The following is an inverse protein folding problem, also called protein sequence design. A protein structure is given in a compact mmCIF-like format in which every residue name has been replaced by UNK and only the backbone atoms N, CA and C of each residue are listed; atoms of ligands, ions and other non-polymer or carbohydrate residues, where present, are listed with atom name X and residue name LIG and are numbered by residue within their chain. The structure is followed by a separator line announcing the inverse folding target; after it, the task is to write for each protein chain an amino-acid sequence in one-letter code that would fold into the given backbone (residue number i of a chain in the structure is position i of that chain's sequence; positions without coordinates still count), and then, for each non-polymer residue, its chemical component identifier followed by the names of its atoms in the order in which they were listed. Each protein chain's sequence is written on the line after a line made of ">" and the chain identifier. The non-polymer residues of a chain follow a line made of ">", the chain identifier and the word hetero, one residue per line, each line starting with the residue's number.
data_IF_746414111309
#
_entry.id   IF_746414111309
#
_cell.length_a   1.000
_cell.length_b   1.000
_cell.length_c   1.000
_cell.angle_alpha   90.00
_cell.angle_beta   90.00
_cell.angle_gamma   90.00
#
_symmetry.space_group_name_H-M   'P 1'
#
loop_
_entity.id
_entity.type
_entity.pdbx_description
1 polymer ?
#
# COMPACT_ATOMS: atom_id res chain seq x y z
N UNK A 1 -14.64 -0.53 -20.36
CA UNK A 1 -13.82 -0.06 -19.69
C UNK A 1 -13.66 -0.80 -18.31
N UNK A 2 -12.23 -0.76 -17.67
CA UNK A 2 -12.53 -1.50 -15.85
C UNK A 2 -13.08 -0.71 -15.41
N UNK A 3 -13.37 -0.83 -14.30
CA UNK A 3 -13.97 -0.36 -12.53
C UNK A 3 -13.13 -0.89 -11.70
N UNK A 4 -12.72 0.34 -10.37
CA UNK A 4 -11.68 0.05 -9.95
C UNK A 4 -12.30 0.23 -8.48
N UNK A 5 -12.24 -0.74 -7.82
CA UNK A 5 -12.63 -0.68 -6.68
C UNK A 5 -11.63 -1.14 -5.80
N UNK A 6 -11.78 0.22 -4.31
CA UNK A 6 -10.41 0.57 -3.82
C UNK A 6 -10.89 -0.15 -2.16
N UNK A 7 -10.46 -1.19 -1.21
CA UNK A 7 -10.65 -0.67 -0.01
C UNK A 7 -9.80 0.44 0.50
N UNK A 8 -10.24 1.23 1.81
CA UNK A 8 -9.70 1.76 2.34
C UNK A 8 -8.77 1.73 3.73
N UNK A 9 -8.91 0.97 4.45
CA UNK A 9 -7.97 0.89 5.42
C UNK A 9 -6.80 0.02 5.92
N UNK A 10 -5.49 0.33 5.72
CA UNK A 10 -4.55 -0.11 5.38
C UNK A 10 -4.37 -0.61 3.94
N UNK A 11 -4.91 -0.02 2.76
CA UNK A 11 -4.99 -0.18 1.32
C UNK A 11 -4.75 1.17 1.26
N UNK A 12 -5.75 2.15 0.59
CA UNK A 12 -5.49 3.58 0.37
C UNK A 12 -4.56 4.55 1.51
N UNK A 13 -5.16 4.42 3.06
CA UNK A 13 -5.20 5.39 3.74
C UNK A 13 -4.95 4.42 5.01
N UNK A 14 -4.54 5.39 6.58
CA UNK A 14 -4.66 4.73 7.73
C UNK A 14 -5.80 5.67 8.07
N UNK A 15 -6.80 5.65 8.79
CA UNK A 15 -7.75 5.78 9.18
C UNK A 15 -7.45 5.97 11.09
N UNK A 16 -7.90 7.36 11.43
CA UNK A 16 -7.54 7.80 12.51
C UNK A 16 -8.99 8.81 12.93
N UNK A 17 -9.45 7.95 14.28
CA UNK A 17 -10.55 8.66 15.29
C UNK A 17 -9.89 9.43 15.78
N UNK A 18 -10.55 11.28 15.65
CA UNK A 18 -10.07 12.37 16.20
C UNK A 18 -10.66 12.76 17.94
N UNK A 19 -10.18 13.56 18.20
CA UNK A 19 -10.74 13.57 19.29
C UNK A 19 -12.86 14.08 19.73
N UNK A 20 -12.65 14.45 18.37
CA UNK A 20 -13.83 15.19 18.44
C UNK A 20 -14.83 14.05 17.89
N UNK A 21 -14.78 12.83 17.41
CA UNK A 21 -14.91 11.65 17.21
C UNK A 21 -15.22 11.65 15.62
N UNK A 22 -14.88 12.65 14.14
CA UNK A 22 -14.83 12.97 13.18
C UNK A 22 -13.35 11.71 12.85
N UNK A 23 -13.57 10.96 11.68
CA UNK A 23 -12.84 10.21 11.16
C UNK A 23 -11.76 11.18 9.88
N UNK A 24 -10.61 10.74 10.45
CA UNK A 24 -9.02 11.46 9.29
C UNK A 24 -9.07 10.76 9.06
N UNK A 25 -8.80 10.29 7.15
CA UNK A 25 -7.82 9.55 6.40
C UNK A 25 -6.86 10.31 6.11
N UNK A 26 -5.52 9.30 6.41
CA UNK A 26 -3.99 9.49 5.93
C UNK A 26 -3.60 9.13 4.56
N UNK A 27 -3.58 9.59 3.32
CA UNK A 27 -3.27 8.32 2.11
C UNK A 27 -1.74 8.08 2.49
N UNK A 28 -1.91 7.28 2.21
CA UNK A 28 -0.49 5.92 2.13
C UNK A 28 0.21 6.59 1.27
N UNK A 29 1.91 6.26 1.10
CA UNK A 29 2.78 6.52 -0.01
C UNK A 29 2.19 5.86 -1.16
N UNK A 30 2.41 7.14 -2.17
CA UNK A 30 2.03 6.70 -3.68
C UNK A 30 0.65 6.46 -4.18
N UNK A 31 -0.20 6.58 -3.40
CA UNK A 31 -1.91 6.07 -3.19
C UNK A 31 -2.00 6.93 -4.29
N UNK A 32 -2.10 8.35 -3.83
CA UNK A 32 -2.24 9.54 -4.98
C UNK A 32 -2.13 9.84 -6.10
N UNK A 33 -0.73 9.20 -6.49
CA UNK A 33 -0.17 8.82 -7.92
C UNK A 33 -1.05 8.05 -8.73
N UNK A 34 -0.87 6.94 -7.89
CA UNK A 34 -1.49 5.58 -8.55
C UNK A 34 -3.02 6.16 -9.05
N UNK A 35 -3.49 6.62 -8.05
CA UNK A 35 -4.84 7.59 -8.64
C UNK A 35 -5.51 8.35 -9.37
N UNK A 36 -4.19 9.02 -9.77
CA UNK A 36 -3.74 9.98 -10.80
C UNK A 36 -3.90 9.29 -12.17
N UNK A 37 -2.78 8.23 -12.19
CA UNK A 37 -2.27 7.43 -13.32
C UNK A 37 -3.67 6.83 -13.81
N UNK A 38 -4.82 6.82 -13.31
CA UNK A 38 -6.20 6.18 -13.70
C UNK A 38 -7.50 7.44 -13.60
N UNK A 39 -6.97 8.53 -13.59
CA UNK A 39 -7.90 9.58 -13.63
C UNK A 39 -9.16 9.09 -14.55
N UNK A 40 -9.09 8.75 -15.57
CA UNK A 40 -10.28 8.32 -16.65
C UNK A 40 -10.66 7.40 -16.57
N UNK A 41 -10.34 6.84 -15.26
CA UNK A 41 -10.82 5.23 -15.35
C UNK A 41 -12.33 5.59 -14.11
N UNK A 42 -13.73 5.04 -13.84
CA UNK A 42 -13.97 4.77 -13.21
C UNK A 42 -13.86 4.22 -11.85
N UNK A 43 -13.86 4.54 -10.90
CA UNK A 43 -13.10 4.24 -9.35
C UNK A 43 -14.26 4.67 -8.32
N UNK A 44 -14.37 3.28 -7.60
CA UNK A 44 -15.07 3.42 -6.39
C UNK A 44 -14.36 2.67 -4.93
N UNK A 45 -15.34 2.52 -4.06
CA UNK A 45 -14.62 1.94 -2.67
C UNK A 45 -15.36 0.75 -2.50
N UNK A 46 -15.06 -0.38 -1.86
CA UNK A 46 -15.61 -0.86 -0.53
C UNK A 46 -14.75 -1.42 0.37
N UNK A 47 -15.52 -0.83 1.75
CA UNK A 47 -14.94 -0.31 2.86
C UNK A 47 -15.75 -0.87 3.59
N UNK A 48 -15.33 -1.38 4.68
CA UNK A 48 -16.14 -1.37 6.28
C UNK A 48 -15.75 0.07 6.80
N UNK A 49 -17.23 0.63 7.31
CA UNK A 49 -16.90 1.67 7.91
C UNK A 49 -16.45 1.99 8.86
N UNK A 50 -16.64 0.55 9.75
CA UNK A 50 -16.46 0.12 11.13
C UNK A 50 -17.80 0.74 12.22
N UNK A 51 -18.02 0.18 13.13
CA UNK A 51 -19.24 0.29 14.46
C UNK A 51 -19.71 1.28 14.67
N UNK A 52 -20.55 1.67 14.64
CA UNK A 52 -21.74 2.69 15.37
C UNK A 52 -22.47 3.50 14.27
N UNK A 53 -23.61 4.24 15.15
CA UNK A 53 -24.46 5.06 14.38
C UNK A 53 -23.92 5.91 13.47
N UNK A 54 -24.00 6.46 12.09
CA UNK A 54 -23.38 7.57 11.62
C UNK A 54 -21.97 7.14 11.16
N UNK A 55 -21.62 5.98 11.56
CA UNK A 55 -20.36 5.55 10.56
C UNK A 55 -20.02 5.37 9.28
N UNK A 56 -20.98 5.11 8.40
CA UNK A 56 -20.70 5.03 6.77
C UNK A 56 -20.58 6.61 6.14
N UNK A 57 -21.24 7.84 7.26
CA UNK A 57 -21.36 9.19 6.34
C UNK A 57 -19.94 9.75 7.10
N UNK A 58 -19.26 9.40 8.35
CA UNK A 58 -18.36 9.62 8.33
C UNK A 58 -17.54 9.25 7.34
N UNK A 59 -17.19 7.99 7.54
CA UNK A 59 -15.92 7.71 6.40
C UNK A 59 -16.54 8.26 4.76
N UNK A 60 -17.63 8.09 4.39
CA UNK A 60 -17.69 9.10 3.78
C UNK A 60 -17.47 10.63 3.37
N UNK A 61 -17.36 11.33 4.85
CA UNK A 61 -16.93 12.61 4.72
C UNK A 61 -15.51 12.47 4.41
N UNK A 62 -14.66 11.48 5.17
CA UNK A 62 -13.60 11.82 5.67
C UNK A 62 -12.81 11.27 4.26
N UNK A 63 -13.51 9.98 3.12
CA UNK A 63 -12.91 9.73 1.89
C UNK A 63 -13.43 11.38 1.00
N UNK A 64 -13.78 11.87 0.88
CA UNK A 64 -14.07 13.03 0.34
C UNK A 64 -13.18 14.35 0.53
N UNK A 65 -12.74 14.14 1.76
CA UNK A 65 -11.53 15.38 2.44
C UNK A 65 -10.06 14.83 1.77
N UNK A 66 -9.79 13.12 2.01
CA UNK A 66 -8.49 12.94 1.83
C UNK A 66 -8.42 12.75 0.32
N UNK A 67 -9.20 12.55 -0.56
CA UNK A 67 -9.13 12.35 -1.97
C UNK A 67 -10.27 13.50 -2.88
N UNK A 68 -10.16 13.92 -2.44
CA UNK A 68 -10.83 15.43 -3.52
C UNK A 68 -10.61 15.21 -4.98
N UNK A 69 -11.91 14.78 -5.33
CA UNK A 69 -11.89 14.36 -7.14
C UNK A 69 -11.77 13.32 -7.15
N UNK A 70 -11.13 12.04 -6.42
CA UNK A 70 -10.70 10.84 -6.94
C UNK A 70 -11.82 9.64 -7.13
N UNK A 71 -13.15 10.20 -6.62
CA UNK A 71 -14.59 8.81 -6.56
C UNK A 71 -15.73 9.75 -6.22
N UNK A 72 -15.50 9.95 -7.80
CA UNK A 72 -16.91 11.07 -7.93
C UNK A 72 -18.30 10.11 -8.27
N UNK A 73 -18.52 9.31 -8.48
CA UNK A 73 -19.54 8.25 -8.49
C UNK A 73 -19.79 7.74 -7.26
N UNK A 74 -21.21 8.48 -6.62
CA UNK A 74 -21.62 7.98 -5.35
C UNK A 74 -22.05 6.47 -5.58
N UNK A 75 -22.68 6.14 -6.70
CA UNK A 75 -22.92 4.60 -7.41
C UNK A 75 -22.03 3.41 -6.89
N UNK A 76 -20.52 3.71 -6.52
CA UNK A 76 -19.70 2.72 -6.43
C UNK A 76 -18.81 2.99 -5.06
N UNK A 77 -19.69 3.49 -4.00
CA UNK A 77 -19.17 3.80 -2.60
C UNK A 77 -19.91 2.10 -1.93
N UNK A 78 -19.91 1.39 -1.84
CA UNK A 78 -20.05 0.33 -0.96
C UNK A 78 -19.72 0.24 0.44
N UNK A 79 -20.52 0.53 1.56
CA UNK A 79 -20.29 0.47 2.66
C UNK A 79 -20.65 -0.85 3.29
N UNK A 80 -19.82 -1.77 3.54
CA UNK A 80 -20.20 -3.34 4.32
C UNK A 80 -19.32 -3.97 5.21
N UNK A 81 -19.44 -5.04 5.63
CA UNK A 81 -18.72 -6.11 6.09
C UNK A 81 -18.10 -6.63 4.43
N UNK A 82 -17.08 -7.14 4.64
CA UNK A 82 -16.22 -7.86 3.37
C UNK A 82 -15.81 -9.22 3.71
N UNK A 83 -16.44 -9.67 5.10
CA UNK A 83 -16.85 -11.55 4.99
C UNK A 83 -17.19 -12.29 4.29
N UNK A 84 -18.15 -12.07 2.86
CA UNK A 84 -18.45 -12.90 2.04
C UNK A 84 -18.43 -12.06 0.47
N UNK A 85 -18.87 -12.99 -0.58
CA UNK A 85 -19.06 -12.51 -1.47
C UNK A 85 -20.40 -11.10 -1.88
N UNK A 86 -21.11 -11.43 -1.17
CA UNK A 86 -22.54 -10.44 -1.46
C UNK A 86 -22.18 -8.93 -1.77
N UNK A 87 -21.42 -8.12 -1.03
CA UNK A 87 -20.64 -6.77 -1.12
C UNK A 87 -20.35 -6.49 -2.57
N UNK A 88 -19.36 -7.41 -3.10
CA UNK A 88 -18.77 -7.41 -4.18
C UNK A 88 -19.62 -7.85 -5.52
N UNK A 89 -20.48 -8.57 -5.24
CA UNK A 89 -21.84 -8.69 -5.89
C UNK A 89 -22.29 -6.99 -6.22
N UNK A 90 -23.08 -7.07 -5.18
CA UNK A 90 -23.88 -5.57 -5.23
C UNK A 90 -22.75 -4.41 -5.93
N UNK A 91 -21.24 -4.34 -5.72
CA UNK A 91 -20.61 -3.38 -5.78
C UNK A 91 -20.50 -3.65 -7.49
N UNK A 92 -20.37 -4.86 -8.19
CA UNK A 92 -20.49 -5.34 -9.71
C UNK A 92 -21.95 -4.67 -10.08
N UNK A 93 -22.74 -4.73 -9.21
CA UNK A 93 -24.32 -4.14 -9.75
C UNK A 93 -24.60 -2.67 -9.86
N UNK A 94 -23.76 -2.38 -9.27
CA UNK A 94 -23.31 -0.78 -8.68
C UNK A 94 -23.32 0.08 -10.07
N UNK A 95 -22.20 -0.68 -10.74
CA UNK A 95 -21.41 -0.53 -12.07
C UNK A 95 -22.23 -0.07 -13.22
N UNK A 96 -23.62 0.03 -13.33
CA UNK A 96 -24.63 0.54 -13.71
C UNK A 96 -24.95 1.81 -13.57
N UNK A 97 -25.13 2.74 -15.06
CA UNK A 97 -25.48 3.60 -15.01
C UNK A 97 -26.92 4.29 -16.11
N UNK A 98 -26.78 5.29 -15.43
CA UNK A 98 -28.17 5.60 -16.79
C UNK A 98 -27.98 5.21 -17.93
N UNK A 99 -28.88 4.32 -18.40
CA UNK A 99 -28.65 3.76 -20.10
C UNK A 99 -26.99 2.73 -20.05
N UNK A 100 -26.53 2.51 -19.24
CA UNK A 100 -25.64 1.65 -19.33
C UNK A 100 -25.60 0.43 -18.49
N UNK A 101 -25.62 -0.98 -18.96
CA UNK A 101 -25.76 -2.29 -18.03
C UNK A 101 -24.46 -2.68 -17.26
N UNK A 102 -24.45 -3.20 -16.13
CA UNK A 102 -23.58 -3.05 -15.45
C UNK A 102 -22.08 -3.84 -16.04
N UNK A 103 -20.88 -3.46 -15.72
CA UNK A 103 -20.15 -4.23 -16.17
C UNK A 103 -19.64 -5.57 -15.77
N UNK A 104 -19.15 -6.26 -16.59
CA UNK A 104 -18.89 -7.86 -16.54
C UNK A 104 -18.03 -7.87 -15.01
N UNK A 105 -17.99 -8.62 -13.88
CA UNK A 105 -17.57 -8.84 -13.02
C UNK A 105 -15.80 -9.00 -13.33
N UNK A 106 -15.29 -9.94 -14.51
CA UNK A 106 -13.87 -9.85 -15.07
C UNK A 106 -13.60 -8.42 -15.66
N UNK A 107 -14.64 -7.36 -16.08
CA UNK A 107 -13.83 -6.03 -16.34
C UNK A 107 -13.51 -5.02 -15.02
N UNK A 108 -13.81 -5.51 -13.94
CA UNK A 108 -14.25 -5.00 -12.46
C UNK A 108 -12.91 -5.38 -11.65
N UNK A 109 -11.95 -4.82 -11.23
CA UNK A 109 -10.71 -4.80 -9.82
C UNK A 109 -10.84 -4.50 -8.72
N UNK A 110 -10.90 -5.34 -7.48
CA UNK A 110 -10.92 -4.82 -6.38
C UNK A 110 -9.61 -4.95 -5.58
N UNK A 111 -8.80 -3.92 -5.03
CA UNK A 111 -7.81 -4.15 -4.85
C UNK A 111 -7.67 -3.47 -3.13
N UNK A 112 -7.00 -4.19 -2.25
CA UNK A 112 -6.99 -4.59 -1.30
C UNK A 112 -5.93 -5.36 0.00
N UNK A 113 -5.39 -4.64 0.63
CA UNK A 113 -4.64 -5.72 1.49
C UNK A 113 -5.01 -7.14 2.26
N UNK A 114 -6.11 -7.35 2.49
CA UNK A 114 -6.42 -8.50 3.11
C UNK A 114 -6.92 -9.40 2.53
N UNK A 115 -5.70 -10.86 2.03
CA UNK A 115 -6.25 -12.14 1.14
C UNK A 115 -7.21 -12.65 1.53
N UNK A 116 -8.16 -12.58 2.64
CA UNK A 116 -9.48 -13.26 2.20
C UNK A 116 -10.64 -12.18 1.95
N UNK A 117 -10.20 -11.08 1.69
CA UNK A 117 -11.37 -10.22 1.12
C UNK A 117 -11.12 -10.29 -0.27
N UNK A 118 -10.18 -10.38 -0.51
CA UNK A 118 -9.86 -10.72 -2.33
C UNK A 118 -9.86 -11.69 -2.15
N UNK A 119 -10.18 -12.68 -1.72
CA UNK A 119 -10.79 -14.05 -1.97
C UNK A 119 -12.50 -14.15 -2.39
N UNK A 120 -12.76 -13.43 -1.30
CA UNK A 120 -14.50 -13.24 -1.71
C UNK A 120 -14.71 -12.34 -3.09
N UNK A 121 -13.76 -11.30 -3.58
CA UNK A 121 -13.51 -10.53 -4.63
C UNK A 121 -13.32 -11.71 -5.69
N UNK A 122 -12.46 -12.78 -5.73
CA UNK A 122 -12.44 -13.27 -6.62
C UNK A 122 -13.88 -14.53 -6.84
N UNK A 123 -14.24 -14.75 -5.82
CA UNK A 123 -15.43 -15.36 -5.75
C UNK A 123 -16.94 -14.95 -6.82
N UNK A 124 -16.33 -13.38 -6.35
CA UNK A 124 -17.19 -12.66 -7.30
C UNK A 124 -17.18 -12.67 -8.36
N UNK A 125 -15.92 -12.86 -8.95
CA UNK A 125 -15.71 -12.79 -10.79
C UNK A 125 -14.16 -11.55 -10.69
N UNK A 126 -14.26 -11.20 -9.64
CA UNK A 126 -13.43 -9.88 -9.83
C UNK A 126 -11.93 -9.98 -9.95
N UNK A 127 -11.25 -9.16 -10.53
CA UNK A 127 -9.92 -9.34 -11.05
C UNK A 127 -9.12 -8.99 -9.16
N UNK A 128 -8.05 -8.95 -8.97
CA UNK A 128 -7.38 -8.75 -7.71
C UNK A 128 -6.13 -8.00 -7.44
N UNK A 129 -5.84 -6.72 -6.32
CA UNK A 129 -4.65 -6.30 -6.33
C UNK A 129 -4.32 -6.72 -4.80
N UNK A 130 -2.90 -6.79 -4.87
CA UNK A 130 -2.47 -6.51 -3.29
C UNK A 130 -2.37 -5.00 -2.38
N UNK A 131 -1.48 -4.49 -3.38
CA UNK A 131 -1.98 -3.22 -2.99
C UNK A 131 -1.66 -2.30 -3.87
N UNK A 132 -2.50 -0.91 -4.09
CA UNK A 132 -2.61 0.24 -5.08
C UNK A 132 -1.84 -0.16 -6.10
N UNK A 133 0.02 0.03 -6.04
CA UNK A 133 0.89 -0.32 -6.86
C UNK A 133 0.50 -0.92 -8.10
N UNK A 134 0.35 -2.03 -7.78
CA UNK A 134 -0.04 -3.25 -8.43
C UNK A 134 -1.66 -3.21 -9.61
N UNK A 135 -2.51 -2.00 -9.03
CA UNK A 135 -3.70 -2.48 -9.95
C UNK A 135 -3.75 -2.19 -11.55
N UNK A 136 -2.35 -1.37 -11.97
CA UNK A 136 -2.30 -2.03 -13.51
C UNK A 136 -2.37 -3.00 -13.72
N UNK A 137 -1.44 -3.86 -13.10
CA UNK A 137 -0.56 -5.50 -12.90
C UNK A 137 -2.03 -6.30 -13.08
N UNK A 138 -3.17 -5.75 -12.31
CA UNK A 138 -4.34 -6.52 -12.19
C UNK A 138 -5.40 -6.32 -13.44
N UNK A 139 -5.44 -4.66 -14.07
CA UNK A 139 -6.17 -4.17 -15.16
C UNK A 139 -5.30 -5.00 -16.22
N UNK A 140 -4.56 -5.72 -16.41
CA UNK A 140 -3.56 -5.78 -17.61
C UNK A 140 -3.72 -7.39 -17.15
N UNK A 141 -4.33 -8.08 -15.97
CA UNK A 141 -4.50 -9.76 -15.70
C UNK A 141 -2.86 -9.81 -15.59
N UNK A 142 -1.83 -9.33 -15.48
CA UNK A 142 0.05 -9.74 -15.26
C UNK A 142 0.04 -9.98 -13.80
N UNK A 143 0.55 -11.23 -13.33
CA UNK A 143 0.86 -12.02 -12.00
C UNK A 143 1.70 -10.92 -11.29
N UNK A 144 1.44 -10.47 -10.05
CA UNK A 144 2.58 -10.37 -8.95
C UNK A 144 2.87 -11.31 -8.12
N UNK A 145 4.55 -11.45 -8.13
CA UNK A 145 5.25 -12.36 -7.55
C UNK A 145 5.75 -11.91 -6.42
N UNK A 146 5.95 -13.07 -5.29
CA UNK A 146 7.14 -12.57 -4.04
C UNK A 146 8.46 -12.65 -4.63
N UNK A 147 9.34 -12.21 -3.99
CA UNK A 147 10.55 -11.48 -4.33
C UNK A 147 11.62 -11.45 -3.47
N UNK A 148 12.43 -12.21 -3.42
CA UNK A 148 13.75 -11.51 -2.63
C UNK A 148 14.96 -10.64 -3.43
N UNK A 149 15.11 -9.53 -3.17
CA UNK A 149 16.02 -8.79 -3.45
C UNK A 149 17.47 -8.72 -2.68
N UNK A 150 18.32 -8.88 -3.10
CA UNK A 150 19.61 -8.48 -2.39
C UNK A 150 20.10 -7.37 -2.95
N UNK A 151 20.62 -6.57 -1.98
CA UNK A 151 21.57 -5.10 -1.86
C UNK A 151 22.94 -5.76 -2.07
N UNK A 152 23.18 -4.83 -2.81
CA UNK A 152 24.61 -5.55 -3.24
C UNK A 152 25.66 -4.30 -2.10
N UNK A 153 27.10 -4.60 -2.50
CA UNK A 153 28.17 -3.74 -1.21
C UNK A 153 27.79 -2.40 -1.56
N UNK A 154 27.87 -1.29 -1.48
CA UNK A 154 27.47 0.03 -1.80
C UNK A 154 25.96 0.49 -2.35
N UNK A 155 25.23 -0.72 -2.03
CA UNK A 155 23.59 -0.14 -2.10
C UNK A 155 23.57 -0.22 -1.18
N UNK A 156 22.88 1.09 -0.96
CA UNK A 156 21.21 0.81 0.31
C UNK A 156 20.22 0.55 0.48
N UNK A 157 19.32 0.83 1.22
CA UNK A 157 17.90 0.71 1.29
C UNK A 157 16.88 2.14 0.19
N UNK A 158 18.63 3.43 1.11
CA UNK A 158 17.69 4.61 0.03
C UNK A 158 17.41 4.70 -1.61
N UNK A 159 18.57 3.38 -1.94
CA UNK A 159 18.77 3.72 -3.75
C UNK A 159 17.96 2.54 -3.71
N UNK A 160 17.56 1.34 -3.24
CA UNK A 160 16.29 0.98 -3.43
C UNK A 160 14.74 1.65 -3.52
N UNK A 161 14.69 2.38 -2.39
CA UNK A 161 13.78 3.47 -2.12
C UNK A 161 13.43 3.95 -3.48
N UNK A 162 14.38 4.91 -4.36
CA UNK A 162 14.42 5.70 -5.20
C UNK A 162 13.64 4.80 -6.65
N UNK A 163 13.74 3.24 -6.22
CA UNK A 163 13.65 2.55 -7.56
C UNK A 163 11.93 2.20 -7.46
N UNK A 164 12.29 1.91 -6.17
CA UNK A 164 10.71 0.89 -5.73
C UNK A 164 9.64 2.58 -6.00
N UNK A 165 9.76 3.32 -5.14
CA UNK A 165 8.82 4.53 -5.34
C UNK A 165 8.19 4.90 -6.89
N UNK A 166 8.96 4.57 -7.70
CA UNK A 166 8.66 4.85 -9.33
C UNK A 166 8.19 3.70 -9.89
N UNK A 167 8.32 2.44 -9.11
CA UNK A 167 7.95 0.87 -10.10
C UNK A 167 7.13 -0.11 -9.19
N UNK A 168 6.56 -1.00 -10.13
CA UNK A 168 5.89 -2.18 -9.80
C UNK A 168 6.44 -2.89 -8.75
N UNK A 169 7.01 -2.40 -7.64
CA UNK A 169 7.79 -2.95 -6.47
C UNK A 169 7.18 -2.56 -5.30
N UNK A 170 6.47 -3.26 -4.11
CA UNK A 170 6.29 -2.94 -2.66
C UNK A 170 7.42 -3.67 -1.95
N UNK A 171 8.38 -3.29 -0.94
CA UNK A 171 8.63 -4.29 -0.02
C UNK A 171 8.56 -4.06 0.92
N UNK A 172 8.47 -5.50 1.62
CA UNK A 172 7.70 -5.80 2.52
C UNK A 172 8.58 -5.97 3.63
N UNK A 173 8.48 -5.67 5.08
CA UNK A 173 8.90 -5.63 6.11
C UNK A 173 10.24 -6.13 6.41
N UNK A 174 11.39 -5.41 6.34
CA UNK A 174 12.94 -5.65 6.20
C UNK A 174 13.47 -6.63 7.58
N UNK A 175 13.59 -7.87 8.01
CA UNK A 175 13.99 -8.82 8.63
C UNK A 175 15.88 -8.38 8.88
N UNK A 176 16.87 -8.20 7.60
CA UNK A 176 17.93 -8.19 7.33
C UNK A 176 18.20 -7.05 6.48
N UNK A 177 19.13 -6.59 6.91
CA UNK A 177 19.73 -5.57 5.83
C UNK A 177 20.23 -5.75 4.49
N UNK A 178 21.00 -7.14 4.46
CA UNK A 178 21.21 -7.39 2.85
C UNK A 178 20.10 -8.12 2.19
N UNK A 179 18.69 -8.56 3.08
CA UNK A 179 17.75 -9.05 1.89
C UNK A 179 16.60 -8.56 2.19
N UNK A 180 16.16 -8.14 1.41
CA UNK A 180 14.69 -7.18 0.88
C UNK A 180 13.62 -7.65 0.60
N UNK A 181 12.37 -8.90 1.25
CA UNK A 181 11.12 -9.45 0.79
C UNK A 181 10.85 -8.21 -0.11
N UNK A 182 10.15 -8.81 -0.98
CA UNK A 182 9.01 -7.57 -1.73
C UNK A 182 7.81 -8.36 -2.65
N UNK A 183 7.10 -7.80 -2.64
CA UNK A 183 5.98 -7.81 -3.67
C UNK A 183 6.82 -7.66 -5.35
N UNK A 184 6.79 -7.70 -6.34
CA UNK A 184 7.09 -7.32 -7.24
C UNK A 184 6.55 -7.56 -8.89
N UNK A 185 5.97 -7.01 -10.20
CA UNK A 185 5.05 -7.20 -10.91
C UNK A 185 6.77 -7.82 -11.85
N UNK A 186 6.52 -8.28 -13.01
CA UNK A 186 7.37 -8.14 -13.43
C UNK A 186 8.13 -7.53 -14.42
N UNK A 187 7.03 -6.28 -14.61
CA UNK A 187 8.10 -4.94 -15.06
C UNK A 187 8.90 -4.23 -13.73
N UNK A 188 8.00 -4.19 -12.35
CA UNK A 188 9.43 -4.31 -11.47
C UNK A 188 10.17 -4.81 -11.07
N UNK A 189 10.45 -5.86 -11.27
CA UNK A 189 11.33 -7.03 -11.36
C UNK A 189 12.63 -6.43 -12.17
N UNK A 190 12.08 -6.48 -13.76
CA UNK A 190 12.70 -5.86 -14.58
C UNK A 190 13.68 -4.54 -14.06
N UNK A 191 12.84 -3.48 -13.82
CA UNK A 191 13.28 -2.16 -13.03
C UNK A 191 14.16 -2.31 -11.72
N UNK A 192 13.90 -3.08 -10.88
CA UNK A 192 15.14 -3.49 -10.12
C UNK A 192 16.11 -4.16 -10.70
N UNK A 193 16.44 -5.00 -11.62
CA UNK A 193 17.42 -5.81 -12.34
C UNK A 193 18.16 -4.37 -12.89
N UNK A 194 17.31 -3.83 -13.96
CA UNK A 194 18.00 -2.42 -14.52
C UNK A 194 18.94 -1.86 -13.70
N UNK A 195 18.53 -1.73 -12.14
CA UNK A 195 18.45 -0.46 -11.65
C UNK A 195 20.05 -1.26 -10.65
N UNK A 196 20.58 -2.47 -11.16
CA UNK A 196 21.31 -3.42 -10.69
C UNK A 196 21.34 -4.17 -9.18
N UNK A 197 19.83 -3.93 -8.82
CA UNK A 197 19.82 -5.08 -8.01
C UNK A 197 19.38 -6.59 -8.20
N UNK A 198 19.80 -7.58 -7.48
CA UNK A 198 19.65 -9.01 -7.89
C UNK A 198 18.17 -9.40 -7.36
N UNK A 199 17.56 -9.71 -8.52
CA UNK A 199 16.15 -10.09 -7.72
C UNK A 199 15.78 -11.83 -8.14
N UNK A 200 15.27 -12.40 -6.89
CA UNK A 200 14.97 -13.82 -6.97
C UNK A 200 13.63 -13.78 -6.66
N UNK A 201 13.38 -13.95 -7.87
CA UNK A 201 11.32 -14.46 -8.04
C UNK A 201 11.17 -15.69 -7.60
N UNK A 202 10.07 -15.52 -6.79
CA UNK A 202 9.10 -16.84 -5.99
C UNK A 202 7.73 -17.11 -6.51
N UNK A 203 7.26 -17.79 -5.55
CA UNK A 203 5.43 -17.42 -5.92
C UNK A 203 4.73 -16.56 -6.28
N UNK A 204 3.51 -16.84 -7.28
CA UNK A 204 2.12 -15.78 -6.87
C UNK A 204 2.09 -15.18 -5.66
N UNK A 205 1.84 -13.71 -5.47
CA UNK A 205 1.23 -13.62 -4.33
C UNK A 205 -0.13 -13.89 -3.90
N UNK A 206 -1.07 -13.96 -5.06
CA UNK A 206 -2.36 -14.22 -4.88
C UNK A 206 -2.36 -15.54 -4.04
N UNK A 207 -1.61 -16.66 -3.96
CA UNK A 207 -1.71 -17.76 -3.31
C UNK A 207 -1.25 -17.77 -1.47
N UNK A 208 -0.98 -16.48 -1.06
CA UNK A 208 -0.49 -16.32 0.39
C UNK A 208 -1.40 -15.99 1.20
N UNK A 209 -2.01 -16.79 2.05
CA UNK A 209 -2.74 -16.71 2.98
C UNK A 209 -2.92 -15.52 4.52
N UNK A 210 -1.40 -15.58 4.45
CA UNK A 210 -0.76 -14.79 5.19
C UNK A 210 -1.10 -13.50 5.41
N UNK A 211 -1.23 -12.48 6.39
CA UNK A 211 -1.85 -10.82 6.10
C UNK A 211 -0.03 -10.74 6.24
N UNK A 212 -0.49 -9.33 5.21
CA UNK A 212 0.83 -8.84 4.79
C UNK A 212 1.75 -7.78 6.04
N UNK A 213 2.55 -8.04 6.82
CA UNK A 213 2.78 -6.76 7.34
C UNK A 213 4.02 -5.94 6.35
N UNK A 214 3.48 -4.67 6.37
CA UNK A 214 3.71 -3.58 5.14
C UNK A 214 5.32 -3.10 6.28
N UNK A 215 6.15 -2.37 5.68
CA UNK A 215 6.70 -1.19 5.96
C UNK A 215 6.64 -0.49 4.84
N UNK A 216 5.53 0.52 4.75
CA UNK A 216 5.31 1.79 3.81
C UNK A 216 5.76 2.73 4.48
N UNK A 217 6.47 2.98 5.58
CA UNK A 217 6.83 4.40 6.19
C UNK A 217 7.74 4.46 5.49
N UNK A 218 8.39 5.50 5.03
CA UNK A 218 9.80 6.11 4.70
C UNK A 218 10.82 5.64 5.35
N UNK A 219 11.76 4.67 5.27
CA UNK A 219 12.76 4.35 5.66
C UNK A 219 13.69 5.71 6.02
N UNK A 220 13.57 5.67 7.58
CA UNK A 220 14.27 6.98 7.82
C UNK A 220 15.64 6.84 7.35
N UNK A 221 16.34 8.11 6.81
CA UNK A 221 17.71 7.98 6.10
C UNK A 221 18.65 7.89 7.87
N UNK A 222 19.54 6.60 7.28
CA UNK A 222 20.56 5.77 8.22
C UNK A 222 21.10 7.33 8.98
N UNK A 223 21.07 7.31 10.17
CA UNK A 223 21.88 8.12 10.68
C UNK A 223 22.91 7.97 11.17
N UNK A 224 23.90 8.74 9.94
CA UNK A 224 25.14 8.92 10.16
C UNK A 224 25.60 8.75 11.18
N UNK A 225 26.53 7.83 11.72
CA UNK A 225 27.41 7.31 12.56
C UNK A 225 28.46 8.70 13.18
N UNK A 226 28.01 9.99 13.78
CA UNK A 226 28.60 10.71 14.53
C UNK A 226 30.06 10.45 14.23
N UNK A 227 30.91 10.77 13.95
CA UNK A 227 32.42 10.58 13.94
C UNK A 227 32.82 11.02 15.51
N UNK A 228 32.49 10.76 16.43
CA UNK A 228 33.13 11.59 17.93
C UNK A 228 34.39 11.46 17.65
N UNK A 229 34.66 12.95 18.23
CA UNK A 229 36.14 13.49 18.04
C UNK A 229 37.11 12.59 19.03
N UNK A 230 38.02 12.42 18.25
CA UNK A 230 39.54 10.94 18.86
C UNK A 230 40.64 12.78 19.05
N UNK A 231 40.18 12.69 20.11
CA UNK A 231 41.31 13.92 21.07
C UNK A 231 41.87 13.34 22.81
N UNK A 232 42.57 12.43 22.58
CA UNK A 232 43.64 11.77 23.76
C UNK A 232 44.81 12.62 23.68
N UNK A 233 44.64 13.55 24.85
CA UNK A 233 45.82 14.65 25.74
C UNK A 233 46.04 14.39 26.83
N UNK A 234 47.37 13.41 27.21
CA UNK A 234 47.69 13.15 28.50
C UNK A 234 48.14 13.89 29.27
N UNK A 235 48.02 14.12 30.61
CA UNK A 235 48.22 15.07 31.23
C UNK A 235 47.97 14.62 33.17
N UNK A 236 49.36 14.48 33.85
CA UNK A 236 49.66 13.85 35.30
C UNK A 236 49.54 14.99 36.11
N UNK A 237 49.52 14.11 37.08
CA UNK A 237 49.57 14.42 38.79
C UNK A 237 48.93 15.78 39.50
N UNK A 238 48.42 15.44 40.60
CA UNK A 238 48.12 16.36 41.33
C UNK A 238 46.91 16.13 42.17
N UNK A 239 47.65 15.35 43.30
CA UNK A 239 46.82 15.12 44.82
C UNK A 239 47.40 15.76 46.01
N UNK A 240 46.43 16.14 47.16
CA UNK A 240 45.38 16.87 47.40
C UNK A 240 45.92 18.14 48.49
N UNK A 241 45.07 19.36 48.53
CA UNK A 241 45.01 19.85 49.88
C UNK A 241 43.90 20.56 50.46
N UNK A 242 43.42 20.47 51.59
CA UNK A 242 42.38 20.50 52.63
C UNK A 242 42.69 22.39 52.97
N UNK A 243 41.24 22.79 53.63
CA UNK A 243 41.03 23.88 54.04
C UNK A 243 40.89 25.48 54.18
N UNK A 244 40.13 25.77 53.47
CA UNK A 244 39.39 27.02 54.85
C UNK A 244 37.74 26.98 54.79
#
# INVERSE_FOLDING_TARGET
>A
MPVLFFDIGATLADARMEADGSLRLLPRPRVLAVLDDFRDVRKGVISNPGPGEGAAERAFSALREAFPGRFTDDALVHWGSKDNREIFDEAVAGTAGEGTPPSAAGECVFVGEDPQERGFAREAGLRTAAHPVFTRAAVENRPVLWARIELSEGQGLSDLEAVTNRTEVVPVNTASARFVPAMVSMHGAIALEQAGFTVDLRGPVEDTATPLIRDDRPLAPARGFAEGPVGRGVGEQGLPERDR
#
